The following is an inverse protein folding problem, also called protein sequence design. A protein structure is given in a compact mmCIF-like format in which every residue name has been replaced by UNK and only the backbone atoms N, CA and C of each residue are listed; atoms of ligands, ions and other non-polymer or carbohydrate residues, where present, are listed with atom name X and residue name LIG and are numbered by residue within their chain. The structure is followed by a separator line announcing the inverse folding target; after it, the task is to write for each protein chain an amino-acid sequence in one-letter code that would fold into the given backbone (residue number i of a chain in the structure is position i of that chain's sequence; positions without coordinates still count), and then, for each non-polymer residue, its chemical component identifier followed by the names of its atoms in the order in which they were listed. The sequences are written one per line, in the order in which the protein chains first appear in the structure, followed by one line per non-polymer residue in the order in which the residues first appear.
data_IF_263060751671
#
_entry.id   IF_263060751671
#
_cell.length_a   1.000
_cell.length_b   1.000
_cell.length_c   1.000
_cell.angle_alpha   90.00
_cell.angle_beta   90.00
_cell.angle_gamma   90.00
#
_symmetry.space_group_name_H-M   'P 1'
#
loop_
_entity.id
_entity.type
_entity.pdbx_description
1 polymer ?
#
# COMPACT_ATOMS: atom_id res chain seq x y z
N UNK A 1 29.15 10.21 -11.53
CA UNK A 1 28.24 9.53 -11.01
C UNK A 1 27.13 10.56 -11.39
N UNK A 2 26.20 9.73 -12.50
CA UNK A 2 25.22 10.55 -12.36
C UNK A 2 24.52 9.12 -11.63
N UNK A 3 23.99 10.13 -10.35
CA UNK A 3 23.27 9.42 -9.47
C UNK A 3 21.75 9.04 -10.24
N UNK A 4 21.34 7.66 -10.63
CA UNK A 4 19.69 7.55 -10.89
C UNK A 4 18.76 8.14 -10.27
N UNK A 5 18.25 8.92 -11.00
CA UNK A 5 17.44 9.68 -10.61
C UNK A 5 15.59 8.87 -10.23
N UNK A 6 16.30 8.05 -9.03
CA UNK A 6 15.26 7.10 -8.89
C UNK A 6 13.86 8.13 -8.23
N UNK A 7 12.71 7.66 -9.10
CA UNK A 7 11.54 8.58 -9.08
C UNK A 7 11.08 8.15 -7.78
N UNK A 8 11.10 9.30 -6.49
CA UNK A 8 10.59 9.09 -5.32
C UNK A 8 9.24 9.55 -5.19
N UNK A 9 8.44 9.21 -4.08
CA UNK A 9 6.90 9.28 -3.70
C UNK A 9 6.78 9.76 -2.13
N UNK A 10 5.72 10.65 -2.04
CA UNK A 10 5.62 10.41 -1.17
C UNK A 10 5.41 9.29 0.03
N UNK A 11 5.02 8.05 -0.08
CA UNK A 11 5.07 6.70 0.71
C UNK A 11 6.63 6.66 0.63
N UNK A 12 7.56 6.87 -0.21
CA UNK A 12 9.09 6.76 -0.13
C UNK A 12 9.72 7.78 1.16
N UNK A 13 9.07 8.63 1.45
CA UNK A 13 9.79 9.65 2.52
C UNK A 13 8.90 8.51 3.50
N UNK A 14 7.88 8.23 3.83
CA UNK A 14 7.20 7.87 4.66
C UNK A 14 8.08 6.57 5.34
N UNK A 15 8.14 5.55 4.27
CA UNK A 15 9.18 4.84 4.54
C UNK A 15 10.29 4.89 5.14
N UNK A 16 11.06 5.86 4.76
CA UNK A 16 12.64 6.34 5.27
C UNK A 16 12.53 6.93 6.84
N UNK A 17 11.22 7.73 6.92
CA UNK A 17 11.35 8.53 8.23
C UNK A 17 11.25 7.88 9.19
N UNK A 18 10.31 6.51 9.39
CA UNK A 18 9.69 5.87 9.95
C UNK A 18 10.94 4.29 10.05
N UNK A 19 11.55 4.20 9.30
CA UNK A 19 12.21 2.97 9.10
C UNK A 19 11.94 1.65 8.75
N UNK A 20 11.09 1.78 7.83
CA UNK A 20 10.43 0.23 7.33
C UNK A 20 10.73 -0.31 6.60
N UNK A 21 11.12 -1.69 6.41
CA UNK A 21 11.42 -1.60 5.36
C UNK A 21 10.80 -1.77 4.01
N UNK A 22 11.76 -1.33 2.54
CA UNK A 22 10.85 -0.85 1.31
C UNK A 22 10.16 -1.76 0.57
N UNK A 23 11.01 -2.96 0.56
CA UNK A 23 10.65 -4.27 0.16
C UNK A 23 11.06 -5.73 1.14
N UNK A 24 10.26 -6.63 0.48
CA UNK A 24 9.98 -7.98 1.01
C UNK A 24 11.69 -8.37 0.94
N UNK A 25 12.50 -9.61 1.42
CA UNK A 25 13.41 -10.18 1.49
C UNK A 25 13.15 -11.19 0.77
N UNK A 26 14.23 -11.70 0.44
CA UNK A 26 14.14 -12.85 -1.02
C UNK A 26 13.47 -14.23 -0.26
N UNK A 27 12.57 -14.75 -0.74
CA UNK A 27 11.55 -15.50 -0.29
C UNK A 27 10.58 -15.35 0.84
N UNK A 28 10.87 -14.06 1.38
CA UNK A 28 9.89 -13.79 2.29
C UNK A 28 8.56 -13.54 1.66
N UNK A 29 7.47 -14.38 2.60
CA UNK A 29 5.92 -13.91 2.06
C UNK A 29 5.36 -12.94 2.64
N UNK A 30 4.07 -12.37 1.67
CA UNK A 30 3.44 -11.26 1.71
C UNK A 30 3.19 -10.95 3.07
N UNK A 31 2.57 -11.89 3.81
CA UNK A 31 2.22 -11.99 5.27
C UNK A 31 3.23 -11.62 6.18
N UNK A 32 4.41 -12.49 6.01
CA UNK A 32 5.81 -11.71 6.85
C UNK A 32 5.95 -10.33 6.80
N UNK A 33 5.91 -9.93 5.42
CA UNK A 33 6.45 -8.67 5.41
C UNK A 33 5.60 -7.75 5.90
N UNK A 34 4.53 -8.01 5.53
CA UNK A 34 3.22 -7.10 6.21
C UNK A 34 3.31 -6.96 7.98
N UNK A 35 3.52 -8.16 8.20
CA UNK A 35 4.16 -8.37 9.79
C UNK A 35 5.23 -7.85 10.41
N UNK A 36 6.16 -8.05 9.89
CA UNK A 36 7.63 -7.43 10.07
C UNK A 36 7.35 -5.86 9.79
N UNK A 37 6.63 -5.44 8.77
CA UNK A 37 6.34 -3.85 8.86
C UNK A 37 5.61 -3.59 10.25
N UNK A 38 4.16 -3.76 10.41
CA UNK A 38 3.66 -3.62 11.75
C UNK A 38 4.72 -3.55 13.24
N UNK A 39 5.35 -4.56 13.17
CA UNK A 39 6.43 -4.86 14.28
C UNK A 39 6.94 -4.00 14.48
N UNK A 40 7.54 -2.81 13.13
CA UNK A 40 8.47 -1.89 13.21
C UNK A 40 7.81 -0.60 13.22
N UNK A 41 6.02 -0.37 13.17
CA UNK A 41 5.56 0.82 13.49
C UNK A 41 4.98 0.54 15.13
N UNK A 42 4.93 -0.81 15.36
CA UNK A 42 4.46 -0.81 16.69
C UNK A 42 5.47 -0.32 17.80
N UNK A 43 5.64 0.32 18.96
CA UNK A 43 6.74 0.47 19.53
C UNK A 43 6.48 -0.48 20.94
N UNK A 44 8.10 -0.33 21.93
CA UNK A 44 8.08 -1.37 22.42
C UNK A 44 6.74 -1.34 24.08
N UNK A 45 6.20 -0.04 23.62
CA UNK A 45 5.53 0.49 24.82
C UNK A 45 3.65 0.02 24.84
N UNK A 46 3.34 -0.75 23.49
CA UNK A 46 2.52 -0.59 23.22
C UNK A 46 1.85 0.48 22.60
N UNK A 47 2.48 1.64 22.20
CA UNK A 47 1.85 2.96 21.26
C UNK A 47 2.54 2.66 20.14
N UNK A 48 1.73 3.23 18.88
CA UNK A 48 1.76 3.05 17.54
C UNK A 48 1.87 4.21 17.42
N UNK A 49 3.28 5.21 17.76
CA UNK A 49 3.71 6.50 16.86
C UNK A 49 4.18 6.25 15.46
N UNK A 50 3.34 6.98 14.46
CA UNK A 50 3.81 7.10 13.32
C UNK A 50 4.09 8.41 13.19
N UNK A 51 5.37 8.67 12.19
CA UNK A 51 5.86 9.93 11.56
C UNK A 51 5.41 9.95 10.10
N UNK A 52 4.08 10.94 9.96
CA UNK A 52 3.69 11.15 8.69
C UNK A 52 4.50 11.96 8.46
N UNK A 53 5.07 12.23 7.09
CA UNK A 53 5.80 13.21 6.01
C UNK A 53 4.54 14.20 6.06
N UNK A 54 5.07 15.33 5.73
CA UNK A 54 4.31 16.50 4.78
C UNK A 54 3.41 15.75 3.23
N UNK A 55 2.37 16.08 3.51
CA UNK A 55 1.61 15.62 2.29
C UNK A 55 0.94 14.37 2.33
N UNK A 56 1.22 13.17 3.36
CA UNK A 56 0.87 11.88 3.94
C UNK A 56 -0.48 12.03 5.07
N UNK A 57 -1.69 11.72 4.69
CA UNK A 57 -2.94 12.32 5.39
C UNK A 57 -2.73 10.80 6.47
N UNK A 58 -3.34 10.84 8.02
CA UNK A 58 -3.95 9.81 8.32
C UNK A 58 -4.97 8.78 7.26
N UNK A 59 -5.64 9.16 7.07
CA UNK A 59 -6.48 8.50 5.87
C UNK A 59 -5.69 7.31 4.72
N UNK A 60 -4.91 8.14 4.52
CA UNK A 60 -3.81 7.42 3.62
C UNK A 60 -2.68 6.61 4.10
N UNK A 61 -2.67 6.40 5.29
CA UNK A 61 -2.25 5.64 6.43
C UNK A 61 -2.78 4.56 6.68
N UNK A 62 -3.77 4.81 6.79
CA UNK A 62 -5.08 3.66 6.74
C UNK A 62 -5.29 2.57 5.89
N UNK A 63 -5.08 4.08 4.55
CA UNK A 63 -5.67 3.35 3.27
C UNK A 63 -3.95 1.92 3.25
N UNK A 64 -2.54 2.29 3.77
CA UNK A 64 -1.59 1.36 4.08
C UNK A 64 -1.89 0.50 4.37
N UNK A 65 -2.46 0.18 5.86
CA UNK A 65 -2.90 -0.74 6.48
C UNK A 65 -3.66 -1.71 5.44
N UNK A 66 -4.51 -0.99 5.54
CA UNK A 66 -5.97 -1.66 4.53
C UNK A 66 -4.87 -2.71 3.38
N UNK A 67 -4.04 -1.83 2.52
CA UNK A 67 -3.16 -2.71 1.60
C UNK A 67 -2.55 -3.72 1.82
N UNK A 68 -1.70 -3.77 3.22
CA UNK A 68 -0.56 -4.66 3.47
C UNK A 68 -1.40 -6.03 3.99
N UNK A 69 -2.58 -5.56 5.01
CA UNK A 69 -3.47 -6.67 5.62
C UNK A 69 -3.66 -7.61 4.82
N UNK A 70 -3.55 -8.73 5.05
CA UNK A 70 -3.41 -10.11 4.45
C UNK A 70 -4.58 -11.14 4.89
N UNK A 71 -4.73 -10.81 6.38
CA UNK A 71 -5.13 -12.45 7.10
C UNK A 71 -6.32 -11.50 7.88
N UNK A 72 -6.79 -10.30 7.53
CA UNK A 72 -7.60 -9.48 8.93
C UNK A 72 -9.45 -9.73 8.84
N UNK A 73 -10.14 -10.59 9.89
CA UNK A 73 -10.98 -10.59 9.46
C UNK A 73 -12.20 -9.40 9.07
N UNK A 74 -11.67 -8.15 9.31
CA UNK A 74 -12.84 -7.18 9.20
C UNK A 74 -12.43 -6.30 7.90
N UNK A 75 -11.00 -6.14 7.40
CA UNK A 75 -10.64 -5.19 6.59
C UNK A 75 -9.38 -5.84 6.03
N UNK A 76 -9.66 -6.49 4.92
CA UNK A 76 -8.53 -7.09 4.36
C UNK A 76 -8.28 -6.99 3.02
N UNK A 77 -7.57 -5.64 2.47
CA UNK A 77 -7.02 -5.50 1.00
C UNK A 77 -6.09 -6.57 0.61
N UNK A 78 -5.59 -7.64 1.10
CA UNK A 78 -5.01 -8.26 0.34
C UNK A 78 -3.57 -7.73 -0.88
N UNK A 79 -3.64 -6.39 -1.38
CA UNK A 79 -3.10 -5.84 -2.17
C UNK A 79 -1.45 -6.50 -2.58
N UNK A 80 -0.67 -6.65 -1.16
CA UNK A 80 0.87 -6.62 -1.14
C UNK A 80 0.88 -8.15 -2.01
N UNK A 81 0.08 -9.01 -1.82
CA UNK A 81 0.02 -10.05 -2.10
C UNK A 81 0.61 -10.20 -4.01
N UNK A 82 0.27 -9.28 -4.67
CA UNK A 82 0.61 -8.83 -5.79
C UNK A 82 1.50 -7.63 -6.41
N UNK A 83 0.85 -6.77 -5.64
CA UNK A 83 1.77 -5.22 -5.82
C UNK A 83 2.24 -5.05 -4.49
N UNK A 84 3.57 -6.35 -4.62
CA UNK A 84 4.92 -6.08 -3.55
C UNK A 84 5.62 -4.72 -3.83
N UNK A 85 5.64 -3.69 -2.81
CA UNK A 85 6.42 -2.60 -2.84
C UNK A 85 8.45 -3.41 -3.06
N UNK A 86 9.04 -2.32 -3.70
CA UNK A 86 9.09 -0.57 -3.38
C UNK A 86 7.97 -0.67 -5.05
N UNK A 87 8.45 -1.41 -6.08
CA UNK A 87 7.47 -1.53 -7.40
C UNK A 87 6.18 -1.59 -7.46
N UNK A 88 5.71 -1.74 -6.77
CA UNK A 88 4.00 -2.48 -6.39
C UNK A 88 3.43 -3.20 -7.34
N UNK A 89 4.39 -4.28 -7.78
CA UNK A 89 4.40 -5.05 -8.71
C UNK A 89 4.73 -6.09 -8.33
N UNK A 90 4.64 -7.26 -8.47
CA UNK A 90 5.45 -8.79 -8.37
C UNK A 90 5.77 -8.80 -9.79
N UNK A 91 5.56 -8.48 -10.92
CA UNK A 91 6.13 -8.64 -12.57
C UNK A 91 5.03 -10.26 -12.39
N UNK A 92 4.21 -10.43 -11.94
CA UNK A 92 3.68 -11.99 -12.32
C UNK A 92 2.69 -11.82 -13.46
N UNK A 93 1.98 -12.57 -13.81
CA UNK A 93 0.01 -12.71 -14.38
C UNK A 93 -0.65 -13.56 -13.11
N UNK A 94 -1.47 -12.83 -12.93
CA UNK A 94 -3.08 -13.69 -12.22
C UNK A 94 -4.02 -13.79 -12.96
N UNK A 95 -4.71 -14.39 -12.63
CA UNK A 95 -6.49 -14.88 -13.07
C UNK A 95 -7.03 -14.17 -11.96
N UNK A 96 -7.84 -12.67 -12.49
CA UNK A 96 -8.36 -11.73 -11.82
C UNK A 96 -9.79 -11.50 -12.25
N UNK A 97 -10.06 -12.35 -13.10
CA UNK A 97 -11.40 -12.22 -13.66
C UNK A 97 -11.89 -13.95 -14.40
N UNK A 98 -13.36 -13.71 -14.09
CA UNK A 98 -14.18 -14.86 -14.68
C UNK A 98 -13.55 -15.71 -15.36
N UNK A 99 -13.19 -14.60 -16.50
CA UNK A 99 -12.77 -15.47 -17.66
C UNK A 99 -11.29 -16.55 -17.98
N UNK A 100 -10.91 -16.32 -16.64
CA UNK A 100 -10.01 -17.28 -16.75
C UNK A 100 -8.52 -16.76 -17.35
N UNK A 101 -8.27 -15.55 -17.73
CA UNK A 101 -7.30 -14.84 -18.34
C UNK A 101 -6.51 -14.73 -17.90
N UNK A 102 -4.81 -15.10 -17.70
CA UNK A 102 -3.88 -14.35 -16.95
C UNK A 102 -3.46 -13.40 -17.63
N UNK A 103 -3.49 -12.03 -16.69
CA UNK A 103 -3.42 -10.57 -16.86
C UNK A 103 -1.79 -10.41 -15.37
N UNK A 104 -1.15 -9.34 -16.37
CA UNK A 104 0.09 -8.96 -15.57
C UNK A 104 -0.17 -7.81 -14.59
N UNK A 105 0.37 -7.73 -13.27
CA UNK A 105 0.19 -7.39 -12.45
C UNK A 105 0.99 -5.88 -12.64
N UNK A 106 -0.10 -4.90 -13.32
CA UNK A 106 0.85 -3.63 -13.53
C UNK A 106 0.97 -2.89 -11.86
N UNK A 107 2.36 -2.35 -12.26
CA UNK A 107 2.53 -1.43 -11.57
C UNK A 107 1.73 -0.03 -10.42
N UNK A 108 1.64 0.12 -9.44
CA UNK A 108 0.95 1.29 -8.61
C UNK A 108 1.03 2.29 -9.18
N UNK A 109 2.31 2.92 -8.93
CA UNK A 109 3.04 3.64 -9.00
C UNK A 109 2.26 4.49 -9.95
N UNK A 110 2.42 5.93 -9.58
CA UNK A 110 1.63 7.05 -10.04
C UNK A 110 0.22 6.84 -10.94
N UNK A 111 -0.48 5.97 -10.04
CA UNK A 111 -1.74 5.30 -10.29
C UNK A 111 -2.98 7.16 -10.28
N UNK A 112 -2.29 7.92 -9.05
CA UNK A 112 -3.00 9.24 -8.60
C UNK A 112 -2.70 9.93 -10.63
N UNK A 113 -1.46 9.97 -11.29
CA UNK A 113 -1.87 10.70 -12.25
C UNK A 113 -2.11 9.98 -13.55
N UNK A 114 -2.49 9.12 -13.16
CA UNK A 114 -3.28 8.47 -14.79
C UNK A 114 -4.48 8.90 -14.49
N UNK A 115 -5.65 9.16 -15.91
CA UNK A 115 -7.02 9.70 -16.18
C UNK A 115 -7.81 8.52 -15.74
N UNK A 116 -7.69 8.10 -14.28
CA UNK A 116 -8.89 7.04 -14.06
C UNK A 116 -9.40 7.34 -13.02
N UNK A 117 -10.84 6.93 -12.93
CA UNK A 117 -11.24 6.98 -11.74
C UNK A 117 -10.94 5.69 -11.09
N UNK A 118 -9.73 6.13 -9.62
CA UNK A 118 -9.17 5.02 -8.58
C UNK A 118 -10.64 4.72 -8.08
N UNK A 119 -11.65 5.25 -7.32
CA UNK A 119 -12.51 4.95 -6.55
C UNK A 119 -13.05 3.76 -7.80
N UNK A 120 -14.12 3.75 -8.74
CA UNK A 120 -14.46 2.93 -9.75
C UNK A 120 -13.32 1.40 -9.74
N UNK A 121 -12.01 1.60 -9.81
CA UNK A 121 -11.09 0.66 -10.51
C UNK A 121 -11.39 -0.08 -8.75
N UNK A 122 -11.39 0.37 -7.65
CA UNK A 122 -11.37 -0.22 -6.52
C UNK A 122 -12.74 -1.40 -6.41
N UNK A 123 -13.54 -0.69 -7.05
CA UNK A 123 -14.95 -1.12 -6.99
C UNK A 123 -14.85 -2.23 -7.87
N UNK A 124 -14.61 -2.31 -8.72
CA UNK A 124 -14.35 -3.42 -9.77
C UNK A 124 -13.48 -4.42 -9.51
N UNK A 125 -12.25 -4.29 -8.72
CA UNK A 125 -11.51 -5.24 -8.27
C UNK A 125 -11.96 -5.82 -6.94
N UNK A 126 -12.84 -4.91 -6.35
CA UNK A 126 -13.97 -6.08 -4.88
C UNK A 126 -14.66 -6.65 -5.46
N UNK A 127 -15.30 -6.07 -6.56
CA UNK A 127 -16.26 -7.27 -7.09
C UNK A 127 -15.96 -8.41 -7.27
N UNK A 128 -14.92 -8.02 -8.41
CA UNK A 128 -13.82 -9.08 -9.39
C UNK A 128 -13.11 -10.56 -8.47
N UNK A 129 -13.27 -9.40 -6.98
CA UNK A 129 -12.62 -10.80 -6.41
C UNK A 129 -13.28 -11.54 -5.84
N UNK A 130 -14.73 -11.83 -5.90
CA UNK A 130 -16.05 -12.74 -5.58
C UNK A 130 -16.14 -13.99 -6.71
N UNK A 131 -15.19 -13.71 -8.29
CA UNK A 131 -15.40 -14.05 -9.10
C UNK A 131 -15.08 -15.48 -9.03
N UNK A 132 -15.42 -16.87 -9.35
CA UNK A 132 -15.16 -17.97 -9.90
C UNK A 132 -13.83 -18.04 -10.13
N UNK A 133 -12.80 -18.72 -10.62
CA UNK A 133 -11.88 -19.31 -11.13
C UNK A 133 -10.56 -18.11 -11.12
N UNK A 134 -10.82 -17.13 -10.11
CA UNK A 134 -9.72 -16.06 -9.81
C UNK A 134 -9.10 -16.82 -8.55
N UNK A 135 -7.83 -16.09 -8.90
CA UNK A 135 -6.83 -16.53 -8.08
C UNK A 135 -7.01 -16.26 -6.67
N UNK A 136 -6.76 -17.49 -5.26
CA UNK A 136 -6.85 -17.54 -4.11
C UNK A 136 -6.74 -16.57 -3.44
N UNK A 137 -4.97 -15.68 -3.65
CA UNK A 137 -4.57 -14.12 -2.75
C UNK A 137 -5.93 -13.45 -3.65
N UNK A 138 -6.44 -13.20 -4.34
CA UNK A 138 -7.43 -12.16 -4.99
C UNK A 138 -8.76 -12.37 -4.34
N UNK A 139 -9.05 -13.54 -3.69
CA UNK A 139 -10.18 -13.86 -3.23
C UNK A 139 -10.68 -13.58 -1.63
N UNK A 140 -8.94 -13.06 -1.31
CA UNK A 140 -9.06 -12.84 0.34
C UNK A 140 -9.54 -11.35 0.51
N UNK A 141 -9.20 -10.49 -0.40
CA UNK A 141 -9.95 -9.07 -0.17
C UNK A 141 -11.73 -9.09 0.15
N UNK A 142 -11.45 -8.42 1.19
CA UNK A 142 -12.58 -8.07 1.96
C UNK A 142 -12.42 -6.64 2.48
N UNK A 143 -13.35 -5.83 1.45
CA UNK A 143 -12.98 -4.16 2.41
C UNK A 143 -14.63 -3.80 2.02
N UNK A 144 -14.63 -2.32 2.96
CA UNK A 144 -15.63 -1.77 3.07
C UNK A 144 -15.58 -0.05 2.48
N UNK A 145 -16.72 0.49 2.25
CA UNK A 145 -16.97 1.72 1.88
C UNK A 145 -15.87 2.51 2.13
N UNK A 146 -15.58 2.39 4.00
CA UNK A 146 -14.36 3.19 4.39
C UNK A 146 -12.72 3.06 3.64
N UNK A 147 -12.50 1.75 3.79
CA UNK A 147 -11.38 0.79 2.90
C UNK A 147 -10.89 1.27 1.91
N UNK A 148 -12.49 1.71 1.24
CA UNK A 148 -12.45 2.02 -0.30
C UNK A 148 -11.56 3.68 -0.41
N UNK A 149 -12.43 4.27 0.28
CA UNK A 149 -12.04 5.91 0.53
C UNK A 149 -10.58 6.10 0.93
N UNK A 150 -9.77 5.14 1.88
CA UNK A 150 -8.49 5.25 2.57
C UNK A 150 -7.67 4.25 1.57
N UNK A 151 -7.79 3.37 0.87
CA UNK A 151 -7.07 3.00 -0.26
C UNK A 151 -6.98 4.06 -1.19
N UNK A 152 -7.61 4.68 -1.95
CA UNK A 152 -7.57 5.47 -2.80
C UNK A 152 -6.89 6.76 -2.75
N UNK A 153 -6.82 7.37 -1.09
CA UNK A 153 -5.65 8.24 -0.28
C UNK A 153 -4.29 7.20 -0.52
N UNK A 154 -4.44 6.29 0.25
CA UNK A 154 -2.92 5.05 -0.28
C UNK A 154 -2.59 5.31 -1.43
N UNK A 155 -2.79 5.45 -2.70
CA UNK A 155 -2.48 4.88 -3.84
C UNK A 155 -2.21 6.73 -4.26
N UNK A 156 -2.75 7.31 -4.12
CA UNK A 156 -2.15 9.04 -4.42
C UNK A 156 -0.54 9.30 -4.04
N UNK A 157 -0.24 8.47 -2.87
CA UNK A 157 1.10 8.74 -2.14
C UNK A 157 1.97 7.98 -3.31
N UNK A 158 1.42 7.40 -4.08
CA UNK A 158 2.45 6.49 -5.36
C UNK A 158 3.02 7.44 -6.08
N UNK A 159 2.71 8.90 -6.06
CA UNK A 159 3.07 9.73 -7.05
C UNK A 159 4.13 10.07 -7.14
N UNK A 160 5.06 10.64 -8.28
CA UNK A 160 6.69 10.98 -8.33
C UNK A 160 6.28 12.06 -7.80
N UNK A 161 7.09 12.60 -6.98
CA UNK A 161 7.39 14.07 -7.04
C UNK A 161 8.57 14.74 -7.25
N UNK A 162 8.94 15.61 -7.28
CA UNK A 162 9.96 16.45 -7.06
C UNK A 162 11.40 16.09 -6.08
N UNK A 163 12.69 16.17 -6.43
CA UNK A 163 13.30 15.74 -5.39
C UNK A 163 13.49 17.53 -4.20
N UNK A 164 12.75 18.12 -4.43
CA UNK A 164 12.61 19.56 -3.88
C UNK A 164 11.41 19.07 -2.55
N UNK A 165 10.44 19.05 -3.40
CA UNK A 165 9.49 18.39 -2.55
C UNK A 165 9.48 17.13 -1.80
N UNK A 166 10.40 16.10 -2.05
CA UNK A 166 10.73 14.91 -1.61
C UNK A 166 11.85 15.31 -0.23
N UNK A 167 12.34 16.26 -0.06
CA UNK A 167 13.38 16.52 0.76
C UNK A 167 12.51 17.66 1.72
N UNK A 168 11.64 18.49 1.21
CA UNK A 168 10.38 18.80 2.27
C UNK A 168 9.80 17.93 3.38
N UNK A 169 9.38 17.27 2.19
CA UNK A 169 8.14 15.93 3.31
C UNK A 169 8.94 15.16 4.11
N UNK A 170 10.27 15.11 4.13
CA UNK A 170 11.20 13.97 5.24
C UNK A 170 11.73 15.08 6.06
N UNK A 171 11.36 16.40 6.16
CA UNK A 171 11.82 17.06 7.45
C UNK A 171 10.83 17.90 7.65
N UNK A 172 9.50 18.06 7.35
CA UNK A 172 8.61 18.44 7.89
C UNK A 172 7.25 17.36 8.43
N UNK A 173 7.28 16.54 9.64
CA UNK A 173 6.93 15.71 10.00
C UNK A 173 5.89 15.84 11.12
N UNK A 174 4.86 15.04 11.01
CA UNK A 174 4.16 14.69 12.12
C UNK A 174 4.11 14.40 12.72
N UNK A 175 3.15 13.86 13.98
CA UNK A 175 3.26 12.29 14.49
C UNK A 175 1.83 11.88 15.19
N UNK A 176 1.40 10.94 14.51
CA UNK A 176 -0.05 10.37 14.56
C UNK A 176 0.57 9.31 15.77
N UNK A 177 -0.29 9.61 16.86
CA UNK A 177 -0.75 8.73 17.62
C UNK A 177 -2.14 7.62 17.41
N UNK A 178 -1.80 6.43 17.09
CA UNK A 178 -2.95 5.64 16.53
C UNK A 178 -2.91 4.43 17.46
N UNK A 179 -2.24 4.42 18.62
CA UNK A 179 -2.68 3.43 20.12
C UNK A 179 -4.58 2.85 19.87
N UNK A 180 -5.33 4.70 19.96
CA UNK A 180 -6.69 3.78 20.36
C UNK A 180 -7.16 3.41 18.86
N UNK A 181 -6.28 3.04 17.30
CA UNK A 181 -6.72 2.69 16.38
C UNK A 181 -7.09 1.48 16.37
N UNK A 182 -6.41 -0.14 17.42
CA UNK A 182 -6.09 -0.91 17.69
C UNK A 182 -7.79 -1.28 17.43
N UNK A 183 -8.50 -1.65 16.97
CA UNK A 183 -9.77 -2.90 16.72
C UNK A 183 -9.72 -3.62 15.39
#
# INVERSE_FOLDING_TARGET
HRLSTTKRAVYDAFVYVNRIPAKADESESSADFSGRIFSRLANQEGRVLIKLPQGMTREAYLGYKTFLSTDAKVSNGNCVACHAPEKFTDLKRHIVTSKGKLSPTPSLRNMGKRKVNLRKVLQAKLAGSKAKGVDAEYRKMHLNQKDLTHLEAFLKQLNDVSDKDFRSYILNIKILDTSGDIE
#
